data_IF_105525280237
#
_entry.id   IF_105525280237
#
_cell.length_a   1.000
_cell.length_b   1.000
_cell.length_c   1.000
_cell.angle_alpha   90.00
_cell.angle_beta   90.00
_cell.angle_gamma   90.00
#
_symmetry.space_group_name_H-M   'P 1'
#
loop_
_entity.id
_entity.type
_entity.pdbx_description
1 polymer ?
#
# COMPACT_ATOMS: atom_id res chain seq x y z
N UNK A 1 0.72 -3.64 -29.25
CA UNK A 1 1.58 -5.30 -29.15
C UNK A 1 3.43 -4.78 -28.66
N UNK A 2 4.10 -6.02 -27.95
CA UNK A 2 5.33 -5.33 -28.16
C UNK A 2 5.80 -5.18 -29.31
N UNK A 3 5.18 -5.75 -30.24
CA UNK A 3 6.16 -4.78 -31.84
C UNK A 3 6.15 -3.75 -32.34
N UNK A 4 4.79 -3.21 -31.57
CA UNK A 4 4.83 -1.28 -32.08
C UNK A 4 3.82 -1.68 -33.32
N UNK A 5 3.61 -3.09 -34.20
CA UNK A 5 2.99 -3.49 -35.28
C UNK A 5 1.49 -2.99 -34.97
N UNK A 6 0.51 -2.49 -35.63
CA UNK A 6 -1.05 -2.33 -34.94
C UNK A 6 -1.47 -3.81 -35.55
N UNK A 7 -1.39 -4.44 -36.39
CA UNK A 7 -1.45 -5.82 -36.84
C UNK A 7 -1.55 -7.16 -35.74
N UNK A 8 -0.88 -7.22 -34.90
CA UNK A 8 -0.38 -8.10 -34.46
C UNK A 8 -1.83 -7.88 -32.96
N UNK A 9 -1.80 -8.97 -32.52
CA UNK A 9 -2.49 -8.98 -31.42
C UNK A 9 -2.30 -9.15 -30.55
N UNK A 10 -2.87 -7.88 -29.59
CA UNK A 10 -2.49 -7.04 -28.46
C UNK A 10 -2.75 -7.79 -27.34
N UNK A 11 -2.38 -8.56 -26.45
CA UNK A 11 -2.48 -9.05 -24.77
C UNK A 11 -3.66 -8.39 -24.61
N UNK A 12 -4.70 -8.69 -24.17
CA UNK A 12 -6.05 -8.41 -23.71
C UNK A 12 -6.97 -9.84 -22.74
N UNK A 13 -7.64 -9.13 -22.08
CA UNK A 13 -8.78 -10.11 -21.52
C UNK A 13 -10.22 -9.52 -21.69
N UNK A 14 -11.32 -10.08 -21.95
CA UNK A 14 -12.58 -9.49 -22.41
C UNK A 14 -13.76 -10.57 -21.81
N UNK A 15 -15.38 -9.93 -21.90
CA UNK A 15 -16.10 -10.75 -22.26
C UNK A 15 -15.99 -11.10 -23.22
N UNK A 16 -16.34 -12.52 -23.30
CA UNK A 16 -16.92 -13.23 -24.37
C UNK A 16 -18.59 -12.98 -24.59
N UNK A 17 -18.60 -12.28 -25.89
CA UNK A 17 -19.94 -11.85 -25.93
C UNK A 17 -21.16 -12.39 -26.51
N UNK A 18 -21.34 -13.42 -26.12
CA UNK A 18 -22.38 -14.85 -26.17
C UNK A 18 -21.47 -15.75 -27.50
N UNK A 19 -20.29 -15.06 -28.12
CA UNK A 19 -20.45 -16.00 -29.13
C UNK A 19 -19.41 -17.03 -28.91
N UNK A 20 -19.30 -17.37 -27.46
CA UNK A 20 -18.19 -18.90 -27.32
C UNK A 20 -18.88 -19.86 -27.31
N UNK A 21 -20.30 -19.77 -26.79
CA UNK A 21 -20.96 -21.17 -26.88
C UNK A 21 -21.61 -21.76 -25.41
N UNK A 22 -22.09 -22.86 -25.15
CA UNK A 22 -22.38 -23.43 -23.68
C UNK A 22 -21.51 -24.84 -24.32
N UNK A 23 -20.40 -25.21 -23.35
CA UNK A 23 -20.15 -26.60 -23.26
C UNK A 23 -20.47 -27.63 -21.83
N UNK A 24 -21.39 -28.36 -21.54
CA UNK A 24 -21.18 -29.10 -20.52
C UNK A 24 -21.98 -28.40 -19.42
N UNK A 25 -23.33 -27.85 -20.50
CA UNK A 25 -23.75 -26.87 -19.60
C UNK A 25 -23.43 -25.49 -19.06
N UNK A 26 -21.79 -25.40 -19.25
CA UNK A 26 -21.32 -23.81 -18.58
C UNK A 26 -21.24 -23.05 -19.93
N UNK A 27 -21.64 -22.34 -19.28
CA UNK A 27 -21.19 -20.95 -20.94
C UNK A 27 -20.05 -20.32 -20.84
N UNK A 28 -19.17 -20.33 -21.93
CA UNK A 28 -18.01 -19.43 -21.95
C UNK A 28 -18.35 -17.99 -21.99
N UNK A 29 -17.54 -17.22 -20.68
CA UNK A 29 -18.17 -15.89 -20.65
C UNK A 29 -17.04 -14.74 -20.93
N UNK A 30 -15.42 -15.83 -20.30
CA UNK A 30 -14.82 -14.31 -20.61
C UNK A 30 -13.35 -15.39 -21.94
N UNK A 31 -12.40 -14.44 -21.76
CA UNK A 31 -11.34 -14.45 -22.58
C UNK A 31 -9.85 -14.07 -22.21
N UNK A 32 -9.16 -14.69 -22.35
CA UNK A 32 -8.08 -14.24 -22.23
C UNK A 32 -6.79 -14.43 -23.34
N UNK A 33 -5.95 -13.38 -24.42
CA UNK A 33 -4.75 -13.50 -24.89
C UNK A 33 -3.54 -12.93 -24.75
N UNK A 34 -2.77 -13.70 -24.79
CA UNK A 34 -1.10 -12.63 -24.60
C UNK A 34 -0.19 -13.40 -25.59
N UNK A 35 0.84 -12.97 -25.53
CA UNK A 35 1.68 -13.01 -26.66
C UNK A 35 2.95 -14.40 -25.82
N UNK A 36 3.10 -15.09 -26.87
CA UNK A 36 4.13 -16.19 -26.84
C UNK A 36 5.71 -15.68 -26.47
N UNK A 37 5.82 -14.64 -27.85
CA UNK A 37 6.91 -14.02 -27.76
C UNK A 37 7.35 -12.47 -27.09
N UNK A 38 8.51 -12.48 -26.36
CA UNK A 38 8.34 -11.08 -25.94
C UNK A 38 8.45 -9.69 -26.74
N UNK A 39 9.50 -9.98 -27.90
CA UNK A 39 9.25 -8.61 -29.03
C UNK A 39 8.85 -9.40 -30.30
N UNK A 40 8.26 -8.58 -30.79
CA UNK A 40 7.72 -8.51 -32.45
C UNK A 40 8.75 -9.34 -33.14
N UNK A 41 8.08 -9.35 -34.37
CA UNK A 41 8.96 -10.47 -35.26
C UNK A 41 10.60 -9.95 -35.82
N UNK A 42 10.79 -9.01 -36.08
CA UNK A 42 11.72 -8.16 -35.85
C UNK A 42 13.10 -8.19 -35.03
N UNK A 43 12.51 -7.96 -34.08
CA UNK A 43 13.70 -7.69 -32.93
C UNK A 43 13.79 -9.14 -32.20
N UNK A 44 12.75 -10.44 -32.35
CA UNK A 44 13.43 -11.81 -32.63
C UNK A 44 14.32 -12.37 -33.27
N UNK A 45 13.88 -12.34 -34.68
CA UNK A 45 15.24 -12.42 -35.62
C UNK A 45 16.52 -12.15 -35.19
N UNK A 46 16.22 -10.96 -35.25
CA UNK A 46 17.94 -10.06 -34.56
C UNK A 46 18.18 -10.57 -33.44
N UNK A 47 17.48 -11.00 -32.34
CA UNK A 47 17.88 -11.35 -30.80
C UNK A 47 18.08 -12.72 -30.57
N UNK A 48 17.08 -13.72 -31.71
CA UNK A 48 16.65 -14.79 -31.10
C UNK A 48 15.39 -14.72 -30.48
N UNK A 49 14.50 -15.75 -30.36
CA UNK A 49 13.06 -16.05 -30.13
C UNK A 49 13.43 -15.96 -28.66
N UNK A 50 12.81 -15.09 -27.73
CA UNK A 50 12.74 -14.69 -26.30
C UNK A 50 11.30 -15.35 -26.15
N UNK A 51 10.58 -16.37 -25.46
CA UNK A 51 9.64 -16.27 -25.02
C UNK A 51 9.14 -15.29 -23.93
N UNK A 52 7.63 -14.56 -23.98
CA UNK A 52 7.12 -13.83 -23.35
C UNK A 52 7.12 -14.30 -22.07
N UNK A 53 7.82 -13.44 -20.55
CA UNK A 53 7.46 -13.96 -19.62
C UNK A 53 5.80 -14.39 -18.83
N UNK A 54 5.89 -15.02 -17.93
CA UNK A 54 4.38 -15.68 -17.32
C UNK A 54 3.49 -14.58 -16.63
N UNK A 55 3.90 -13.51 -16.25
CA UNK A 55 3.25 -12.33 -15.78
C UNK A 55 2.49 -11.87 -16.41
N UNK A 56 2.22 -11.17 -17.64
CA UNK A 56 1.17 -11.14 -18.68
C UNK A 56 0.33 -11.91 -18.65
N UNK A 57 0.84 -12.72 -18.76
CA UNK A 57 -0.62 -14.19 -18.73
C UNK A 57 -1.41 -14.13 -17.68
N UNK A 58 -0.32 -14.37 -16.21
CA UNK A 58 -1.06 -13.95 -15.11
C UNK A 58 -2.36 -12.80 -15.02
N UNK A 59 -1.49 -12.12 -14.95
CA UNK A 59 -2.26 -10.44 -15.15
C UNK A 59 -3.37 -10.28 -16.06
N UNK A 60 -3.77 -11.02 -17.77
CA UNK A 60 -4.55 -11.81 -18.37
C UNK A 60 -5.73 -12.39 -17.75
N UNK A 61 -4.97 -13.30 -17.43
CA UNK A 61 -5.99 -14.62 -16.42
C UNK A 61 -6.46 -13.92 -15.57
N UNK A 62 -6.04 -12.97 -14.56
CA UNK A 62 -6.81 -12.77 -13.69
C UNK A 62 -7.73 -11.63 -13.90
N UNK A 63 -7.97 -10.76 -15.21
CA UNK A 63 -9.03 -10.01 -15.43
C UNK A 63 -10.48 -11.35 -15.77
N UNK A 64 -10.30 -12.47 -16.17
CA UNK A 64 -11.25 -13.57 -16.16
C UNK A 64 -12.11 -13.71 -15.01
N UNK A 65 -10.49 -13.73 -13.44
CA UNK A 65 -11.29 -14.00 -12.06
C UNK A 65 -11.56 -12.78 -11.73
N UNK A 66 -11.91 -11.96 -12.66
CA UNK A 66 -12.76 -10.50 -12.19
C UNK A 66 -11.96 -9.49 -11.69
N UNK A 67 -10.21 -9.45 -11.67
CA UNK A 67 -10.04 -8.15 -10.81
C UNK A 67 -10.00 -7.13 -12.08
N UNK A 68 -10.09 -5.99 -11.71
CA UNK A 68 -9.25 -5.10 -12.41
C UNK A 68 -8.32 -4.48 -12.61
N UNK A 69 -8.33 -3.71 -13.95
CA UNK A 69 -6.70 -2.74 -13.72
C UNK A 69 -6.61 -1.77 -12.52
N UNK A 70 -5.42 -2.04 -12.31
CA UNK A 70 -5.24 -0.93 -10.98
C UNK A 70 -4.14 0.35 -11.62
N UNK A 71 -3.31 0.07 -12.60
CA UNK A 71 -3.08 1.44 -13.27
C UNK A 71 -3.93 2.07 -14.24
N UNK A 72 -3.69 3.54 -13.44
CA UNK A 72 -4.64 4.25 -14.40
C UNK A 72 -4.93 4.89 -15.91
N UNK A 73 -6.45 4.28 -16.69
CA UNK A 73 -6.22 4.65 -17.90
C UNK A 73 -6.45 6.03 -18.57
N UNK A 74 -6.63 7.18 -17.55
CA UNK A 74 -7.13 7.82 -17.89
C UNK A 74 -5.58 8.84 -18.03
N UNK A 75 -5.78 9.62 -18.83
CA UNK A 75 -4.48 10.40 -18.83
C UNK A 75 -4.37 11.39 -17.72
N UNK A 76 -5.39 12.25 -17.24
CA UNK A 76 -5.82 12.98 -16.38
C UNK A 76 -4.84 12.18 -14.44
N UNK A 77 -5.00 11.37 -14.52
CA UNK A 77 -5.00 10.18 -13.72
C UNK A 77 -3.24 9.93 -13.74
N UNK A 78 -2.55 9.98 -14.59
CA UNK A 78 -1.29 9.24 -15.39
C UNK A 78 -0.16 10.11 -14.47
N UNK A 79 -0.63 10.31 -12.89
CA UNK A 79 0.22 10.98 -11.95
C UNK A 79 1.13 10.04 -10.50
N UNK A 80 1.55 10.16 -9.77
CA UNK A 80 2.15 10.37 -8.99
C UNK A 80 1.18 9.73 -8.05
N UNK A 81 1.31 9.59 -7.28
CA UNK A 81 0.07 8.84 -6.11
C UNK A 81 -0.78 8.06 -6.41
N UNK A 82 -1.29 7.49 -7.72
CA UNK A 82 -2.25 7.31 -8.75
C UNK A 82 -2.55 5.54 -9.19
N UNK A 83 -0.83 4.46 -8.74
CA UNK A 83 -0.91 3.67 -9.25
C UNK A 83 -0.17 2.60 -8.51
N UNK A 84 -0.30 1.25 -7.68
CA UNK A 84 0.99 0.73 -6.87
C UNK A 84 2.00 0.24 -7.62
N UNK A 85 2.43 0.78 -9.09
CA UNK A 85 3.29 0.49 -9.86
C UNK A 85 3.66 -1.06 -9.56
N UNK A 86 5.13 -1.53 -9.53
CA UNK A 86 5.27 -2.88 -9.91
C UNK A 86 5.26 -3.84 -8.15
N UNK A 87 4.31 -3.17 -7.73
CA UNK A 87 3.76 -3.95 -6.39
C UNK A 87 2.83 -4.74 -6.20
N UNK A 88 2.23 -4.86 -7.52
CA UNK A 88 1.32 -5.04 -8.28
C UNK A 88 0.92 -6.13 -9.43
N UNK A 89 -0.14 -7.10 -9.21
CA UNK A 89 0.24 -7.94 -10.61
C UNK A 89 -0.69 -7.24 -11.34
N UNK A 90 -2.14 -6.52 -11.34
CA UNK A 90 -2.49 -5.80 -11.76
C UNK A 90 -2.11 -4.48 -12.38
N UNK A 91 -0.99 -4.08 -12.26
CA UNK A 91 -0.11 -3.25 -12.78
C UNK A 91 1.30 -3.39 -13.29
N UNK A 92 1.64 -2.28 -12.90
CA UNK A 92 3.17 -3.23 -13.55
C UNK A 92 4.33 -4.43 -13.15
N UNK A 93 3.64 -4.77 -12.20
CA UNK A 93 4.37 -6.03 -11.27
C UNK A 93 3.95 -7.27 -12.36
N UNK A 94 3.46 -7.25 -13.43
CA UNK A 94 3.41 -8.40 -14.05
C UNK A 94 4.82 -8.66 -15.08
N UNK A 95 5.36 -7.20 -15.06
CA UNK A 95 6.91 -6.93 -16.04
C UNK A 95 8.00 -7.40 -14.76
N UNK A 96 7.50 -7.45 -13.70
CA UNK A 96 8.91 -7.76 -12.76
C UNK A 96 9.98 -8.78 -13.31
N UNK A 97 11.07 -8.69 -13.11
CA UNK A 97 12.48 -9.71 -13.33
C UNK A 97 12.06 -9.89 -14.64
N UNK A 98 12.81 -9.42 -15.56
CA UNK A 98 13.32 -9.54 -16.70
C UNK A 98 12.08 -9.68 -17.57
N UNK A 99 10.98 -8.95 -17.74
CA UNK A 99 10.06 -8.62 -18.19
C UNK A 99 8.64 -9.91 -18.01
N UNK A 100 8.84 -10.53 -16.74
CA UNK A 100 7.23 -10.83 -16.44
C UNK A 100 8.00 -12.33 -15.91
N UNK A 101 9.23 -12.60 -16.33
CA UNK A 101 9.57 -14.22 -15.93
C UNK A 101 9.08 -14.81 -14.23
N UNK A 102 9.67 -13.34 -13.29
CA UNK A 102 9.18 -14.15 -12.03
C UNK A 102 8.14 -12.86 -11.64
N UNK A 103 6.91 -12.82 -12.27
CA UNK A 103 5.84 -11.69 -11.73
C UNK A 103 5.86 -11.48 -10.33
N UNK A 104 5.32 -10.23 -10.12
CA UNK A 104 4.78 -9.75 -8.68
C UNK A 104 3.63 -10.74 -8.08
N UNK A 105 3.59 -11.46 -7.55
CA UNK A 105 2.31 -12.32 -6.50
C UNK A 105 1.47 -11.61 -6.61
N UNK A 106 0.15 -12.12 -6.44
CA UNK A 106 -1.38 -11.43 -5.74
C UNK A 106 -1.09 -10.55 -4.30
N UNK A 107 -1.18 -9.68 -4.35
CA UNK A 107 -1.06 -8.43 -3.37
C UNK A 107 -2.20 -9.35 -2.22
N UNK A 108 -2.15 -9.11 -0.75
CA UNK A 108 -3.18 -9.14 0.24
C UNK A 108 -5.18 -8.72 -0.30
N UNK A 109 -4.98 -7.67 -0.90
CA UNK A 109 -6.29 -7.34 -1.49
C UNK A 109 -6.78 -8.08 -2.13
N UNK A 110 -5.91 -8.48 -3.00
CA UNK A 110 -6.33 -9.45 -4.13
C UNK A 110 -7.19 -10.53 -4.05
N UNK A 111 -6.27 -11.26 -3.12
CA UNK A 111 -6.73 -12.42 -2.57
C UNK A 111 -7.96 -12.59 -1.55
N UNK A 112 -8.21 -10.67 -0.76
CA UNK A 112 -8.82 -10.68 0.23
C UNK A 112 -10.14 -10.82 -1.02
N UNK A 113 -10.25 -9.85 -1.80
CA UNK A 113 -11.38 -9.55 -2.68
C UNK A 113 -12.06 -11.09 -3.72
N UNK A 114 -11.06 -11.66 -3.79
CA UNK A 114 -11.26 -13.24 -4.72
C UNK A 114 -11.98 -14.11 -3.43
N UNK A 115 -11.76 -13.65 -2.46
CA UNK A 115 -12.05 -14.63 -1.10
C UNK A 115 -11.33 -16.10 -0.83
N UNK A 116 -10.24 -15.97 -1.45
CA UNK A 116 -8.96 -16.39 -1.33
C UNK A 116 -8.08 -16.67 -0.07
N UNK A 117 -8.17 -15.87 1.06
CA UNK A 117 -7.30 -15.30 2.13
C UNK A 117 -8.50 -14.51 3.16
N UNK A 118 -8.32 -14.36 4.07
CA UNK A 118 -8.94 -13.71 4.52
C UNK A 118 -7.95 -12.69 5.76
N UNK A 119 -7.46 -11.84 5.97
CA UNK A 119 -6.46 -11.00 6.83
C UNK A 119 -6.65 -11.30 7.89
N UNK A 120 -6.31 -10.77 8.84
CA UNK A 120 -6.08 -10.89 10.41
C UNK A 120 -6.68 -9.39 10.72
N UNK A 121 -8.04 -9.09 11.51
CA UNK A 121 -8.15 -7.67 12.07
C UNK A 121 -7.28 -7.36 13.02
N UNK A 122 -6.78 -6.31 13.16
CA UNK A 122 -5.88 -5.45 14.19
C UNK A 122 -7.36 -4.51 14.66
N UNK A 123 -7.79 -5.37 16.07
CA UNK A 123 -8.89 -3.83 16.42
C UNK A 123 -7.73 -2.86 17.07
N UNK A 124 -8.27 -2.23 18.21
CA UNK A 124 -8.37 -1.21 19.01
C UNK A 124 -7.13 -1.21 19.76
N UNK A 125 -6.86 -2.49 20.63
CA UNK A 125 -6.08 -2.76 21.50
C UNK A 125 -4.32 -2.32 20.80
N UNK A 126 -3.67 -1.89 22.15
CA UNK A 126 -2.26 -1.68 21.91
C UNK A 126 -1.87 -3.47 22.08
N UNK A 127 -0.91 -3.21 21.35
CA UNK A 127 0.09 -4.54 21.10
C UNK A 127 1.10 -4.68 20.36
N UNK A 128 2.42 -5.38 20.37
CA UNK A 128 3.56 -5.46 19.80
C UNK A 128 2.66 -6.52 18.64
N UNK A 129 3.13 -6.67 17.58
CA UNK A 129 3.20 -7.53 16.04
C UNK A 129 4.12 -7.69 16.15
N UNK A 130 4.05 -9.05 15.66
CA UNK A 130 4.96 -10.10 14.77
C UNK A 130 4.28 -10.19 13.74
N UNK A 131 5.09 -10.28 12.46
CA UNK A 131 4.84 -10.16 11.16
C UNK A 131 5.89 -11.27 10.30
N UNK A 132 5.64 -12.09 9.96
CA UNK A 132 6.46 -13.49 9.30
C UNK A 132 6.45 -13.14 8.22
N UNK A 133 7.18 -13.84 7.30
CA UNK A 133 7.17 -13.44 5.49
C UNK A 133 5.83 -13.98 5.37
N UNK A 134 5.53 -12.89 4.36
CA UNK A 134 4.16 -13.53 3.95
C UNK A 134 4.10 -14.58 2.67
N UNK A 135 5.31 -14.73 2.08
CA UNK A 135 5.25 -15.82 1.15
C UNK A 135 5.27 -17.35 1.60
N UNK A 136 5.72 -17.34 2.90
CA UNK A 136 5.72 -18.42 4.10
C UNK A 136 4.16 -19.18 4.48
N UNK A 137 3.31 -17.56 5.29
CA UNK A 137 2.52 -17.67 6.20
C UNK A 137 1.69 -17.33 5.59
N UNK A 138 0.94 -16.74 4.61
CA UNK A 138 0.36 -15.96 3.56
C UNK A 138 -0.71 -15.01 4.77
N UNK A 139 0.15 -14.53 6.11
CA UNK A 139 -0.71 -13.77 7.06
C UNK A 139 -0.45 -12.33 6.59
N UNK A 140 -1.44 -11.96 6.38
CA UNK A 140 -1.74 -10.01 6.46
C UNK A 140 -2.53 -9.28 7.53
N UNK A 141 -2.11 -8.40 8.14
CA UNK A 141 -3.19 -7.55 9.00
C UNK A 141 -3.95 -6.93 7.74
N UNK A 142 -4.87 -6.76 8.89
CA UNK A 142 -6.37 -5.55 8.40
C UNK A 142 -6.19 -4.28 9.41
N UNK A 143 -6.44 -3.07 9.14
CA UNK A 143 -7.26 -2.17 9.98
C UNK A 143 -7.84 -1.62 9.73
N UNK A 144 -9.19 -1.78 10.18
CA UNK A 144 -9.93 -0.80 9.58
C UNK A 144 -10.08 1.04 9.73
N UNK A 145 -10.50 1.27 9.10
CA UNK A 145 -10.78 2.90 9.28
C UNK A 145 -12.08 2.83 8.85
N UNK A 146 -12.67 4.72 9.00
CA UNK A 146 -14.05 4.69 8.69
C UNK A 146 -14.40 5.36 7.30
N UNK A 147 -15.84 5.02 7.10
CA UNK A 147 -15.76 4.75 5.57
C UNK A 147 -16.11 3.75 4.65
N UNK A 148 -15.68 2.44 5.00
CA UNK A 148 -15.32 1.36 4.44
C UNK A 148 -13.99 0.82 4.45
N UNK A 149 -12.98 1.99 4.53
CA UNK A 149 -11.75 2.62 4.15
C UNK A 149 -10.78 1.57 5.30
N UNK A 150 -9.89 0.85 4.52
CA UNK A 150 -9.20 0.23 5.41
C UNK A 150 -7.61 0.03 5.08
N UNK A 151 -6.49 0.13 5.96
CA UNK A 151 -5.12 -0.73 5.61
C UNK A 151 -5.21 -2.40 5.75
N UNK A 152 -4.23 -2.50 4.41
CA UNK A 152 -3.47 -4.16 4.49
C UNK A 152 -2.31 -4.21 4.72
N UNK A 153 -1.62 -5.00 5.19
CA UNK A 153 -0.38 -4.84 5.46
C UNK A 153 0.12 -6.27 5.76
N UNK A 154 1.22 -6.59 4.71
CA UNK A 154 2.00 -7.52 4.35
C UNK A 154 3.83 -7.11 4.25
N UNK A 155 4.16 -8.33 4.99
CA UNK A 155 5.86 -8.42 5.19
C UNK A 155 6.17 -9.48 3.45
N UNK A 156 7.12 -8.62 2.69
CA UNK A 156 7.33 -9.17 1.69
C UNK A 156 9.28 -9.36 2.07
N UNK A 157 9.37 -10.88 1.28
CA UNK A 157 10.75 -11.33 1.73
C UNK A 157 10.97 -12.17 0.87
N UNK A 158 12.36 -12.40 0.64
CA UNK A 158 12.75 -13.37 -0.63
C UNK A 158 12.32 -14.82 -0.21
N UNK A 159 11.47 -15.30 -1.31
CA UNK A 159 11.17 -16.93 -1.45
C UNK A 159 10.09 -16.84 -2.22
N UNK A 160 10.28 -18.36 -3.08
CA UNK A 160 9.25 -18.38 -4.08
C UNK A 160 9.21 -17.64 -4.79
N UNK A 161 7.97 -17.15 -5.34
CA UNK A 161 7.72 -15.60 -6.78
C UNK A 161 7.57 -14.48 -5.96
N UNK A 162 7.83 -14.76 -4.67
CA UNK A 162 8.58 -13.08 -4.24
C UNK A 162 9.81 -12.69 -4.84
N UNK A 163 10.61 -13.69 -5.19
CA UNK A 163 12.07 -13.25 -5.41
C UNK A 163 12.09 -12.54 -6.36
N UNK A 164 11.12 -11.92 -7.71
CA UNK A 164 11.18 -11.21 -7.88
C UNK A 164 10.86 -10.09 -7.91
N UNK A 165 9.97 -9.50 -7.09
CA UNK A 165 9.88 -8.45 -6.90
C UNK A 165 10.98 -7.67 -5.53
N UNK A 166 11.34 -8.78 -4.38
CA UNK A 166 12.21 -8.66 -3.30
C UNK A 166 13.28 -8.38 -3.84
N UNK A 167 14.32 -9.13 -4.65
CA UNK A 167 15.16 -9.07 -5.64
C UNK A 167 15.68 -7.61 -5.98
N UNK A 168 14.34 -7.00 -6.78
CA UNK A 168 14.42 -6.08 -7.78
C UNK A 168 14.54 -4.67 -6.58
N UNK A 169 12.97 -4.27 -5.43
CA UNK A 169 12.87 -3.37 -5.46
C UNK A 169 12.55 -3.56 -3.80
N UNK A 170 13.26 -4.40 -3.21
CA UNK A 170 13.68 -4.63 -1.90
C UNK A 170 12.99 -5.67 -1.11
N UNK A 171 12.87 -5.91 0.69
CA UNK A 171 12.20 -6.51 1.77
C UNK A 171 11.92 -5.44 2.73
N UNK A 172 10.42 -5.84 3.25
CA UNK A 172 9.79 -5.35 4.42
C UNK A 172 8.70 -5.35 4.36
N UNK A 173 7.80 -4.67 5.20
CA UNK A 173 6.86 -4.22 5.49
C UNK A 173 5.98 -3.36 4.49
N UNK A 174 5.02 -3.43 3.71
CA UNK A 174 4.51 -3.01 2.68
C UNK A 174 2.75 -3.19 3.31
N UNK A 175 2.14 -1.36 3.27
CA UNK A 175 1.07 -0.93 3.85
C UNK A 175 0.12 -0.49 2.77
N UNK A 176 -0.98 -0.74 2.38
CA UNK A 176 -1.67 -0.59 0.98
C UNK A 176 -2.38 -0.01 2.03
N UNK A 177 -3.23 1.09 1.02
CA UNK A 177 -4.56 1.82 1.64
C UNK A 177 -5.15 1.32 0.73
N UNK A 178 -7.04 1.22 1.03
CA UNK A 178 -7.99 0.71 0.24
C UNK A 178 -9.37 1.58 0.75
N UNK A 179 -9.96 1.75 -0.56
CA UNK A 179 -11.20 2.91 -0.16
C UNK A 179 -12.00 1.81 -1.41
N UNK A 180 -12.02 0.13 -1.90
CA UNK A 180 -12.60 -0.40 -2.33
C UNK A 180 -13.39 -1.29 -1.73
N UNK A 181 -14.11 -1.49 -1.74
CA UNK A 181 -15.28 -2.40 -1.09
C UNK A 181 -15.45 -4.02 -1.92
N UNK A 182 -15.00 -4.97 -1.32
CA UNK A 182 -15.31 -6.08 -1.78
C UNK A 182 -16.02 -6.47 -2.23
N UNK A 183 -17.03 -6.03 -2.14
CA UNK A 183 -18.75 -6.32 -3.14
C UNK A 183 -18.61 -5.02 -4.54
N UNK A 184 -17.50 -4.33 -4.44
CA UNK A 184 -17.98 -3.31 -5.79
C UNK A 184 -16.58 -3.38 -6.48
N UNK A 185 -16.29 -5.21 -6.06
CA UNK A 185 -15.19 -5.28 -7.28
C UNK A 185 -15.63 -5.38 -8.75
N UNK A 186 -14.98 -5.25 -9.62
CA UNK A 186 -15.62 -5.90 -11.02
C UNK A 186 -14.55 -5.58 -12.30
N UNK A 187 -14.60 -6.03 -13.14
CA UNK A 187 -13.82 -6.13 -14.61
C UNK A 187 -13.79 -4.88 -15.04
N UNK A 188 -14.42 -4.22 -15.08
CA UNK A 188 -14.90 -3.36 -16.03
C UNK A 188 -14.84 -1.56 -14.91
N UNK A 189 -14.72 -2.14 -13.64
CA UNK A 189 -14.37 -0.62 -13.00
C UNK A 189 -12.59 -0.49 -13.10
N UNK A 190 -12.27 0.85 -13.28
CA UNK A 190 -11.22 1.66 -13.10
C UNK A 190 -10.53 2.17 -11.74
N UNK A 191 -9.97 1.58 -10.41
CA UNK A 191 -10.38 1.98 -9.15
C UNK A 191 -9.43 2.94 -9.12
N UNK A 192 -8.25 3.71 -10.45
CA UNK A 192 -7.57 4.17 -9.76
C UNK A 192 -7.33 5.16 -11.00
N UNK A 193 -8.72 5.53 -11.30
CA UNK A 193 -8.83 6.55 -12.36
C UNK A 193 -9.36 7.89 -12.26
N UNK A 194 -10.00 7.82 -10.54
CA UNK A 194 -9.88 9.48 -10.17
C UNK A 194 -9.11 9.91 -9.46
N UNK A 195 -8.22 10.89 -10.24
CA UNK A 195 -7.00 11.79 -9.80
C UNK A 195 -7.55 12.15 -8.53
N UNK A 196 -6.47 12.05 -7.47
CA UNK A 196 -6.49 12.39 -6.13
C UNK A 196 -6.94 11.25 -4.93
N UNK A 197 -7.96 10.33 -5.78
CA UNK A 197 -8.03 9.28 -4.92
C UNK A 197 -8.13 8.37 -5.59
N UNK A 198 -7.02 7.60 -5.65
CA UNK A 198 -6.70 5.81 -5.81
C UNK A 198 -7.64 5.29 -5.05
N UNK A 199 -7.79 4.69 -4.59
CA UNK A 199 -8.86 3.24 -4.14
C UNK A 199 -8.42 2.25 -3.77
N UNK A 200 -6.69 1.71 -4.44
CA UNK A 200 -6.29 0.84 -4.28
C UNK A 200 -4.54 0.96 -4.23
N UNK A 201 -3.71 1.28 -2.83
CA UNK A 201 -2.62 2.10 -3.31
C UNK A 201 -1.89 1.32 -1.91
N UNK A 202 -0.50 1.74 -2.04
CA UNK A 202 0.64 1.84 -1.14
C UNK A 202 0.64 2.86 -0.24
N UNK A 203 1.23 2.83 0.88
CA UNK A 203 1.56 3.54 1.51
C UNK A 203 3.11 3.63 1.81
N UNK A 204 4.11 4.55 1.02
CA UNK A 204 5.43 4.03 1.04
C UNK A 204 6.13 4.58 2.19
N UNK A 205 6.90 4.33 2.79
CA UNK A 205 8.17 4.32 3.94
C UNK A 205 8.57 6.33 3.97
N UNK A 206 8.91 6.79 2.06
CA UNK A 206 9.34 7.89 2.10
C UNK A 206 8.90 8.74 1.75
N UNK A 207 7.45 8.85 2.29
CA UNK A 207 6.55 9.34 1.39
C UNK A 207 5.77 10.25 0.24
N UNK A 208 6.48 8.67 -0.85
CA UNK A 208 6.63 9.32 -1.92
C UNK A 208 6.45 7.89 -2.97
N UNK A 209 5.41 8.29 -3.77
CA UNK A 209 5.22 7.25 -5.38
C UNK A 209 5.83 7.89 -6.05
N UNK A 210 6.52 7.02 -7.04
CA UNK A 210 7.05 7.26 -8.30
C UNK A 210 5.49 6.92 -9.42
N UNK A 211 5.74 7.19 -10.38
CA UNK A 211 5.18 6.68 -11.23
C UNK A 211 6.08 6.35 -12.99
N UNK A 212 6.00 5.49 -13.33
CA UNK A 212 6.09 5.37 -14.48
C UNK A 212 5.60 6.41 -16.27
N UNK A 213 4.71 7.19 -15.69
CA UNK A 213 4.31 8.16 -16.14
C UNK A 213 4.73 9.00 -15.87
N UNK A 214 4.65 9.83 -17.67
CA UNK A 214 5.29 10.99 -17.62
C UNK A 214 4.35 12.40 -16.92
N UNK A 215 5.07 13.10 -15.65
CA UNK A 215 3.83 14.14 -14.87
C UNK A 215 3.27 15.37 -15.21
N UNK A 216 3.65 15.72 -17.01
CA UNK A 216 3.22 17.05 -17.84
C UNK A 216 3.97 17.67 -17.38
N UNK A 217 5.39 17.66 -16.43
CA UNK A 217 6.51 19.01 -16.44
C UNK A 217 7.47 18.34 -17.40
N UNK A 218 7.55 17.51 -18.27
CA UNK A 218 8.50 16.61 -19.29
C UNK A 218 9.55 15.97 -18.57
N UNK A 219 9.36 15.36 -17.27
CA UNK A 219 10.66 15.22 -16.16
C UNK A 219 10.33 13.23 -16.83
N UNK A 220 11.59 13.03 -17.21
CA UNK A 220 11.64 11.24 -17.31
C UNK A 220 12.52 10.88 -16.28
N UNK A 221 12.03 9.69 -15.93
CA UNK A 221 12.79 9.24 -14.91
C UNK A 221 13.94 8.41 -15.13
N UNK A 222 14.76 8.42 -14.77
CA UNK A 222 16.23 7.27 -15.62
C UNK A 222 15.58 5.72 -14.92
N UNK A 223 15.96 5.04 -14.88
CA UNK A 223 15.57 3.28 -14.41
C UNK A 223 16.05 3.16 -13.27
N UNK A 224 17.18 3.98 -12.76
CA UNK A 224 17.99 3.99 -11.62
C UNK A 224 17.25 4.60 -10.43
N UNK A 225 16.61 5.71 -10.35
CA UNK A 225 15.51 6.80 -9.65
C UNK A 225 14.27 5.92 -9.71
N UNK A 226 14.07 5.51 -10.94
CA UNK A 226 12.53 4.69 -10.28
C UNK A 226 12.85 3.51 -9.49
N UNK A 227 13.66 2.63 -9.80
CA UNK A 227 13.91 1.76 -8.86
C UNK A 227 14.18 1.66 -7.20
N UNK A 228 15.28 3.12 -7.20
CA UNK A 228 15.24 3.43 -5.98
C UNK A 228 14.22 4.24 -4.98
N UNK A 229 13.19 4.64 -5.61
CA UNK A 229 11.98 4.99 -5.25
C UNK A 229 11.20 3.82 -4.73
N UNK A 230 11.20 3.42 -5.84
CA UNK A 230 10.22 1.78 -5.18
C UNK A 230 10.84 1.13 -4.40
N UNK A 231 12.48 0.70 -3.89
CA UNK A 231 13.24 0.19 -3.25
C UNK A 231 13.16 0.81 -1.91
N UNK A 232 12.32 1.94 -1.78
CA UNK A 232 12.26 2.78 -0.23
C UNK A 232 10.78 2.62 0.06
N UNK A 233 9.78 2.00 -0.55
CA UNK A 233 8.61 1.95 -0.27
C UNK A 233 8.26 1.14 1.13
N UNK A 234 8.84 -0.26 1.12
CA UNK A 234 8.58 -0.61 2.26
C UNK A 234 9.08 -0.18 3.48
N UNK A 235 8.67 -0.26 4.56
CA UNK A 235 9.00 -0.30 5.88
C UNK A 235 10.19 -1.21 6.47
N UNK A 236 11.27 -0.68 7.69
CA UNK A 236 11.52 0.40 7.66
C UNK A 236 12.09 0.90 6.63
N UNK A 237 12.50 0.19 5.54
CA UNK A 237 13.17 0.66 4.34
C UNK A 237 14.26 1.37 4.70
N UNK A 238 14.50 1.78 2.82
CA UNK A 238 16.10 2.40 2.81
C UNK A 238 16.31 3.97 3.41
N UNK A 239 15.02 4.66 4.14
CA UNK A 239 15.22 5.73 4.84
C UNK A 239 14.76 5.44 6.19
N UNK A 240 14.81 3.91 6.28
CA UNK A 240 14.70 4.02 7.64
C UNK A 240 13.45 4.30 9.05
N UNK A 241 12.25 4.27 7.91
CA UNK A 241 10.91 4.82 8.41
C UNK A 241 10.51 3.90 9.68
N UNK A 242 11.01 3.88 11.15
CA UNK A 242 10.68 3.55 12.23
C UNK A 242 9.51 3.85 12.70
N UNK A 243 8.39 4.55 12.45
CA UNK A 243 7.26 5.37 12.97
C UNK A 243 6.46 5.38 11.30
N UNK A 244 4.85 5.11 11.74
CA UNK A 244 3.70 5.60 11.28
C UNK A 244 2.84 6.42 12.09
N UNK A 245 2.85 7.59 12.23
CA UNK A 245 1.32 8.25 13.35
C UNK A 245 0.24 8.33 12.72
N UNK A 246 0.02 8.05 11.24
CA UNK A 246 -1.57 8.46 10.41
C UNK A 246 -0.84 8.06 8.83
N UNK A 247 -2.07 7.87 8.66
CA UNK A 247 -2.15 7.83 7.35
C UNK A 247 -3.35 8.22 6.87
N UNK A 248 -3.21 8.91 5.78
CA UNK A 248 -4.13 9.96 4.39
C UNK A 248 -5.09 8.90 3.95
N UNK A 249 -6.44 8.34 3.90
CA UNK A 249 -7.11 7.91 3.38
C UNK A 249 -7.95 8.93 1.90
N UNK A 250 -8.26 8.27 1.53
CA UNK A 250 -9.86 9.25 0.10
C UNK A 250 -10.58 10.02 1.22
N UNK A 251 -11.21 9.45 2.41
CA UNK A 251 -12.48 10.07 3.30
C UNK A 251 -12.21 10.32 4.14
N UNK A 252 -10.73 9.75 5.11
CA UNK A 252 -10.68 10.10 6.44
C UNK A 252 -9.32 9.97 6.99
N UNK A 253 -8.81 10.73 7.98
CA UNK A 253 -7.30 10.27 8.38
C UNK A 253 -7.18 9.03 9.42
N UNK A 254 -6.73 7.97 9.32
CA UNK A 254 -6.86 6.69 10.02
C UNK A 254 -5.69 7.63 11.06
N UNK A 255 -5.68 7.67 12.69
CA UNK A 255 -4.99 7.58 13.71
C UNK A 255 -4.72 6.48 14.36
N UNK A 256 -4.06 5.20 14.10
CA UNK A 256 -3.40 3.68 14.31
C UNK A 256 -2.32 3.77 14.18
N UNK A 257 -1.63 4.23 15.17
CA UNK A 257 -0.28 4.49 14.86
C UNK A 257 0.94 3.08 15.20
N UNK A 258 1.90 3.34 14.27
CA UNK A 258 3.22 2.01 14.18
C UNK A 258 3.67 2.55 14.98
N UNK A 259 4.59 2.25 15.78
CA UNK A 259 5.87 2.56 16.83
C UNK A 259 7.38 1.49 16.46
N UNK A 260 8.24 1.98 16.63
CA UNK A 260 9.65 0.70 16.19
C UNK A 260 9.88 -0.25 15.62
N UNK A 261 9.00 -0.06 14.30
CA UNK A 261 9.04 -0.80 12.68
C UNK A 261 10.30 -1.41 12.96
N UNK A 262 10.77 -2.63 12.62
CA UNK A 262 12.40 -3.30 12.81
C UNK A 262 11.61 -4.76 11.70
N UNK A 263 12.92 -4.77 11.09
CA UNK A 263 13.46 -5.48 10.70
C UNK A 263 14.13 -6.45 10.89
N UNK A 264 14.39 -7.76 11.39
CA UNK A 264 14.89 -8.97 11.64
C UNK A 264 14.97 -10.00 11.23
N UNK A 265 15.80 -10.80 10.50
CA UNK A 265 16.15 -11.69 10.14
C UNK A 265 14.89 -12.17 8.86
N UNK A 266 13.92 -10.95 8.70
CA UNK A 266 13.41 -11.15 7.69
C UNK A 266 11.53 -10.94 8.20
N UNK A 267 11.54 -11.13 9.38
CA UNK A 267 10.61 -10.98 10.58
C UNK A 267 10.28 -9.63 10.55
N UNK A 268 8.97 -8.92 10.40
CA UNK A 268 8.88 -7.40 11.27
C UNK A 268 8.12 -7.58 12.42
N UNK A 269 8.76 -6.77 13.00
CA UNK A 269 8.07 -6.11 14.55
C UNK A 269 7.60 -4.88 14.48
N UNK A 270 6.47 -4.83 15.20
CA UNK A 270 6.48 -3.14 15.05
C UNK A 270 5.27 -3.08 16.75
N UNK A 271 5.58 -1.80 17.27
CA UNK A 271 4.27 -1.55 18.54
C UNK A 271 2.83 -1.05 17.81
N UNK A 272 1.70 -1.34 17.82
CA UNK A 272 0.76 -1.13 16.94
C UNK A 272 -0.07 0.12 18.13
N UNK A 273 -0.88 1.22 18.00
CA UNK A 273 -1.79 2.32 18.77
C UNK A 273 -0.30 2.79 20.22
N UNK A 274 0.10 2.05 20.45
CA UNK A 274 0.86 2.43 21.88
C UNK A 274 2.81 2.31 21.21
N UNK A 275 3.41 2.97 21.88
CA UNK A 275 4.57 2.79 21.64
C UNK A 275 5.38 2.13 23.07
N UNK A 276 6.01 0.88 22.93
CA UNK A 276 6.63 0.07 24.08
C UNK A 276 7.77 0.62 24.57
N UNK A 277 8.68 0.45 23.79
CA UNK A 277 9.76 0.84 23.78
C UNK A 277 10.26 2.07 24.94
N UNK A 278 9.23 2.99 25.23
CA UNK A 278 9.79 4.04 26.28
C UNK A 278 9.28 4.02 27.51
N UNK A 279 9.11 2.59 27.79
CA UNK A 279 8.63 2.20 29.28
C UNK A 279 7.78 3.54 29.74
N UNK A 280 7.64 4.76 29.53
CA UNK A 280 6.23 5.28 29.61
C UNK A 280 5.12 4.80 29.74
N UNK A 281 4.27 3.95 30.55
CA UNK A 281 3.01 4.07 30.39
C UNK A 281 2.28 5.52 30.06
N UNK A 282 1.38 5.53 29.20
CA UNK A 282 0.88 7.07 28.91
C UNK A 282 0.04 6.80 29.81
N UNK A 283 -0.41 7.80 31.00
CA UNK A 283 -1.23 7.70 32.21
C UNK A 283 -2.36 7.63 31.28
N UNK A 284 -3.02 6.43 32.06
CA UNK A 284 -4.36 6.32 31.80
C UNK A 284 -4.99 7.32 31.91
N UNK A 285 -5.31 8.48 31.55
CA UNK A 285 -6.28 9.55 31.81
C UNK A 285 -7.68 9.02 32.26
N UNK A 286 -7.89 8.25 33.23
CA UNK A 286 -9.14 7.91 34.14
C UNK A 286 -9.40 9.91 33.75
N UNK A 287 -10.69 9.80 33.27
CA UNK A 287 -11.39 11.02 33.16
C UNK A 287 -12.56 11.43 34.29
N UNK A 288 -11.05 10.70 35.71
CA UNK A 288 -11.74 11.56 36.54
C UNK A 288 -10.82 13.34 36.82
N UNK A 289 -12.44 13.97 36.23
CA UNK A 289 -12.21 15.55 36.35
C UNK A 289 -12.33 16.14 37.60
N UNK A 290 -11.31 15.95 38.09
CA UNK A 290 -9.98 16.37 39.32
C UNK A 290 -9.87 18.11 38.46
N UNK A 291 -10.32 18.94 38.69
CA UNK A 291 -9.63 20.29 38.20
C UNK A 291 -8.41 20.40 38.49
N UNK A 292 -7.65 20.19 37.77
CA UNK A 292 -5.78 20.61 38.18
C UNK A 292 -6.13 22.39 38.54
N UNK A 293 -5.76 22.17 40.30
CA UNK A 293 -5.71 23.52 40.46
C UNK A 293 -4.48 23.99 40.94
N UNK A 294 -3.26 23.26 40.77
CA UNK A 294 -2.21 23.51 41.05
C UNK A 294 -1.46 24.94 40.21
N UNK A 295 -1.04 25.57 40.88
CA UNK A 295 -0.27 26.78 40.40
C UNK A 295 1.03 26.91 40.24
N UNK A 296 1.67 27.48 39.10
CA UNK A 296 3.10 27.50 39.14
C UNK A 296 3.80 28.97 38.55
N UNK A 297 4.62 29.68 38.40
CA UNK A 297 5.36 30.66 37.91
C UNK A 297 5.86 29.97 36.78
N UNK A 298 6.40 30.87 35.58
CA UNK A 298 6.82 30.47 34.30
C UNK A 298 7.97 29.64 34.17
N UNK A 299 8.79 30.28 35.16
CA UNK A 299 10.06 29.21 35.82
C UNK A 299 9.76 28.07 36.62
N UNK A 300 8.54 27.52 37.00
CA UNK A 300 7.81 26.29 37.36
C UNK A 300 7.91 25.84 38.30
N UNK A 301 8.16 26.98 39.52
CA UNK A 301 8.04 26.75 41.08
C UNK A 301 6.86 27.00 40.98
N UNK A 302 6.47 25.67 42.07
CA UNK A 302 5.36 25.82 42.60
C UNK A 302 4.98 26.76 43.96
N UNK A 303 3.33 27.12 43.59
CA UNK A 303 3.15 28.13 44.40
C UNK A 303 1.64 28.07 45.35
N UNK A 304 1.02 26.35 45.10
CA UNK A 304 -0.42 26.16 45.67
C UNK A 304 -1.49 25.81 44.41
N UNK A 305 -2.51 25.93 45.22
CA UNK A 305 -3.36 25.87 44.89
C UNK A 305 -4.45 26.96 44.89
N UNK A 306 -4.51 28.16 45.41
CA UNK A 306 -5.08 29.26 45.70
C UNK A 306 -4.74 30.43 44.98
N UNK A 307 -5.83 30.80 44.36
CA UNK A 307 -5.47 31.56 43.15
C UNK A 307 -5.64 33.00 43.71
N UNK A 308 -6.35 33.38 44.96
CA UNK A 308 -6.46 34.59 45.89
C UNK A 308 -5.10 35.27 46.48
N UNK A 309 -4.13 34.16 46.51
CA UNK A 309 -2.97 34.66 46.73
C UNK A 309 -2.29 35.08 46.05
N UNK A 310 -1.98 34.87 44.70
CA UNK A 310 -1.63 35.45 43.61
C UNK A 310 -1.17 36.76 43.67
N UNK A 311 0.03 37.89 43.10
CA UNK A 311 0.00 39.15 42.53
C UNK A 311 -0.31 39.09 41.45
N UNK A 312 -0.30 40.26 40.40
CA UNK A 312 -0.18 40.59 39.07
C UNK A 312 0.92 39.70 38.60
N UNK A 313 0.71 38.78 37.71
CA UNK A 313 1.68 38.25 36.78
C UNK A 313 1.41 37.22 36.30
N UNK A 314 1.97 36.12 35.55
CA UNK A 314 1.65 35.56 34.40
C UNK A 314 2.17 34.22 35.29
N UNK A 315 0.85 33.26 35.16
CA UNK A 315 1.15 31.94 35.75
C UNK A 315 1.07 30.22 35.10
N UNK A 316 1.22 29.09 35.21
CA UNK A 316 0.06 28.09 34.60
C UNK A 316 -0.26 27.47 35.63
N UNK A 317 -1.49 27.61 35.42
CA UNK A 317 -2.94 27.21 36.34
C UNK A 317 -3.32 25.71 35.63
N UNK A 318 -3.55 24.91 36.14
CA UNK A 318 -4.37 23.19 35.70
C UNK A 318 -3.95 23.70 33.94
N UNK A 319 -1.80 23.65 33.64
CA UNK A 319 -1.54 23.51 32.45
C UNK A 319 -2.13 24.68 31.32
N UNK A 320 -2.74 25.68 32.40
CA UNK A 320 -2.73 26.52 31.15
C UNK A 320 -2.35 28.14 31.70
N UNK A 321 -2.03 28.78 30.39
CA UNK A 321 -1.02 30.35 30.75
C UNK A 321 -2.73 31.00 31.28
N UNK A 322 -2.20 31.68 32.69
CA UNK A 322 -2.95 32.66 33.23
C UNK A 322 -2.45 33.91 33.41
N UNK A 323 -2.94 35.24 33.47
CA UNK A 323 -2.72 36.42 33.65
C UNK A 323 -3.74 36.60 34.68
N UNK A 324 -3.33 37.03 36.09
CA UNK A 324 -3.81 38.08 37.18
C UNK A 324 -3.51 39.25 36.69
N UNK A 325 -4.61 40.15 36.92
CA UNK A 325 -4.37 41.41 36.54
C UNK A 325 -4.53 42.58 37.95
#
# INVERSE_FOLDING_TARGET
>A
SMSGNPNDIWPKSGPGDGGFGTYDGKKVCRYGVHAELNFGREMNQKNGFLLSGIGLFCHEFSHTLGLPDLYPTVDASKVDNQNPEMWDLMDGGEYTFNGGYCPTPYSPWELYVMRWTSPVELGDEAKQVTLNSYYKERTAYKINGENDEYLLIQNIQKGGWWNGIANVYNTGMLIWRIDYGTKDVNLFDNPNNTLGKPKVMIVPADDYVISDYNHGDGKQWTDAEYKASLQADPFPGTKNKTELLSVKLNKSILKKPFYNIKETDGVITFDYLKDFATGIDSPVIQQNQEKDTRIFTLDGRYLGTDVSQLTKGVYIIGKKKVIIK
#
